data_IF_536598877809
#
_entry.id   IF_536598877809
#
_cell.length_a   1.000
_cell.length_b   1.000
_cell.length_c   1.000
_cell.angle_alpha   90.00
_cell.angle_beta   90.00
_cell.angle_gamma   90.00
#
_symmetry.space_group_name_H-M   'P 1'
#
loop_
_entity.id
_entity.type
_entity.pdbx_description
1 polymer ?
#
# COMPACT_ATOMS: atom_id res chain seq x y z
N UNK A 1 21.24 9.23 0.60
CA UNK A 1 20.10 9.61 -0.30
C UNK A 1 20.79 10.96 -1.54
N UNK A 2 21.27 10.36 -2.58
CA UNK A 2 21.51 11.13 -3.76
C UNK A 2 20.41 11.77 -4.34
N UNK A 3 20.45 12.88 -4.29
CA UNK A 3 19.81 13.69 -5.44
C UNK A 3 19.85 13.90 -6.58
N UNK A 4 19.56 12.74 -6.99
CA UNK A 4 19.23 12.41 -8.72
C UNK A 4 17.91 13.61 -9.35
N UNK A 5 18.39 14.24 -9.94
CA UNK A 5 17.63 14.80 -11.21
C UNK A 5 17.35 14.38 -12.31
N UNK A 6 16.49 13.37 -12.93
CA UNK A 6 15.50 13.89 -13.70
C UNK A 6 13.96 12.76 -13.74
N UNK A 7 12.64 13.14 -14.03
CA UNK A 7 12.24 13.56 -15.02
C UNK A 7 11.34 14.27 -15.42
N UNK A 8 11.40 15.37 -15.83
CA UNK A 8 10.91 16.41 -16.51
C UNK A 8 10.14 17.53 -15.53
N UNK A 9 10.49 18.21 -14.80
CA UNK A 9 9.46 19.29 -14.62
C UNK A 9 10.64 20.25 -14.07
N UNK A 10 10.88 20.71 -16.05
CA UNK A 10 10.34 21.99 -16.75
C UNK A 10 9.13 23.00 -16.37
N UNK A 11 8.80 23.30 -14.80
CA UNK A 11 8.35 24.45 -15.24
C UNK A 11 8.20 25.37 -15.81
N UNK A 12 8.19 25.47 -16.93
CA UNK A 12 8.46 26.44 -17.59
C UNK A 12 7.59 27.77 -17.76
N UNK A 13 8.62 28.87 -16.47
CA UNK A 13 8.34 30.05 -16.34
C UNK A 13 9.71 31.05 -16.90
N UNK A 14 9.66 31.88 -18.15
CA UNK A 14 11.10 32.44 -18.27
C UNK A 14 11.21 34.06 -17.44
N UNK A 15 10.44 33.93 -16.48
CA UNK A 15 10.45 35.61 -16.21
C UNK A 15 10.89 35.77 -14.70
N UNK A 16 11.45 34.44 -13.79
CA UNK A 16 11.82 34.84 -12.64
C UNK A 16 12.46 33.63 -11.82
N UNK A 17 13.30 34.16 -11.34
CA UNK A 17 14.10 33.27 -10.12
C UNK A 17 14.04 31.40 -10.23
N UNK A 18 15.40 30.96 -10.76
CA UNK A 18 15.92 29.83 -10.11
C UNK A 18 15.33 28.72 -9.58
N UNK A 19 14.35 29.26 -8.84
CA UNK A 19 13.49 28.15 -7.92
C UNK A 19 13.19 26.66 -8.62
N UNK A 20 12.52 26.68 -10.12
CA UNK A 20 12.13 26.12 -10.83
C UNK A 20 12.81 25.19 -12.00
N UNK A 21 13.88 25.40 -11.85
CA UNK A 21 15.22 25.16 -12.86
C UNK A 21 15.62 23.34 -12.49
N UNK A 22 15.66 22.42 -13.33
CA UNK A 22 16.07 21.39 -13.22
C UNK A 22 17.74 21.23 -12.73
N UNK A 23 18.17 21.95 -12.14
CA UNK A 23 19.55 22.26 -11.75
C UNK A 23 19.81 22.61 -11.02
N UNK A 24 20.52 22.76 -10.10
CA UNK A 24 21.11 23.31 -8.28
C UNK A 24 22.18 24.29 -9.05
N UNK A 25 21.94 25.43 -8.53
CA UNK A 25 22.82 27.06 -8.52
C UNK A 25 24.23 26.29 -7.89
N UNK A 26 25.42 26.68 -8.72
CA UNK A 26 27.02 26.34 -8.27
C UNK A 26 27.14 27.20 -7.16
N UNK A 27 27.49 26.93 -6.08
CA UNK A 27 27.95 28.03 -4.91
C UNK A 27 26.62 27.95 -4.01
N UNK A 28 25.62 27.77 -4.23
CA UNK A 28 24.11 27.56 -3.29
C UNK A 28 23.72 26.66 -2.71
N UNK A 29 23.51 26.15 -1.53
CA UNK A 29 22.95 25.18 -0.74
C UNK A 29 21.59 25.59 -1.79
N UNK A 30 21.64 23.92 -2.02
CA UNK A 30 20.18 24.01 -3.07
C UNK A 30 19.52 23.42 -2.09
N UNK A 31 17.69 24.40 -2.36
CA UNK A 31 16.42 23.68 -2.08
C UNK A 31 16.19 22.30 -2.04
N UNK A 32 15.10 21.40 -1.53
CA UNK A 32 14.99 20.05 -1.33
C UNK A 32 13.56 20.03 -2.51
N UNK A 33 14.09 19.30 -3.85
CA UNK A 33 13.52 19.65 -5.29
C UNK A 33 12.69 18.36 -5.23
N UNK A 34 13.57 17.19 -5.26
CA UNK A 34 12.72 15.86 -5.27
C UNK A 34 13.12 14.97 -4.58
N UNK A 35 12.52 14.12 -3.93
CA UNK A 35 13.23 13.07 -3.27
C UNK A 35 12.63 11.50 -3.96
N UNK A 36 13.48 10.71 -4.52
CA UNK A 36 13.48 9.92 -5.29
C UNK A 36 14.64 8.42 -4.38
N UNK A 37 14.02 7.43 -4.69
CA UNK A 37 14.17 5.81 -4.54
C UNK A 37 15.03 5.19 -4.84
N UNK A 38 15.69 4.19 -5.06
CA UNK A 38 16.60 3.37 -5.91
C UNK A 38 15.63 2.73 -6.23
N UNK A 39 15.89 1.96 -7.59
CA UNK A 39 14.67 1.31 -8.48
C UNK A 39 14.56 0.08 -7.96
N UNK A 40 15.66 -0.16 -6.73
CA UNK A 40 15.28 -1.73 -5.77
C UNK A 40 14.74 -2.01 -4.85
N UNK A 41 14.64 0.15 -4.29
CA UNK A 41 13.19 -0.03 -3.08
C UNK A 41 12.07 -0.56 -3.03
N UNK A 42 11.93 -1.16 -1.77
CA UNK A 42 10.46 -2.03 -1.58
C UNK A 42 10.12 -1.44 -0.99
N UNK A 43 8.62 -1.09 -0.28
CA UNK A 43 8.27 -0.61 0.59
C UNK A 43 6.48 -1.62 1.00
N UNK A 44 6.82 -1.90 2.30
CA UNK A 44 5.71 -2.98 2.51
C UNK A 44 4.61 -2.20 4.02
N UNK A 45 3.70 -2.51 3.42
CA UNK A 45 2.77 -2.04 4.60
C UNK A 45 2.23 -3.67 5.43
N UNK A 46 1.83 -3.53 6.51
CA UNK A 46 1.42 -4.86 6.98
C UNK A 46 0.16 -4.40 8.18
N UNK A 47 -1.04 -5.29 8.06
CA UNK A 47 -1.83 -5.03 8.85
C UNK A 47 -2.31 -6.15 9.52
N UNK A 48 -1.96 -6.19 11.02
CA UNK A 48 -2.12 -7.17 12.22
C UNK A 48 -3.30 -6.38 12.96
N UNK A 49 -4.12 -7.77 13.25
CA UNK A 49 -5.04 -7.94 14.55
C UNK A 49 -4.81 -8.56 15.27
N UNK A 50 -5.34 -8.18 16.92
CA UNK A 50 -4.69 -9.07 17.91
C UNK A 50 -5.91 -10.31 17.86
N UNK A 51 -5.70 -11.40 18.27
CA UNK A 51 -6.11 -13.07 17.82
C UNK A 51 -7.69 -12.58 18.61
N UNK A 52 -8.16 -11.43 19.94
CA UNK A 52 -9.02 -11.60 20.40
C UNK A 52 -9.99 -10.56 19.65
N UNK A 53 -9.59 -9.59 18.97
CA UNK A 53 -10.47 -8.98 18.00
C UNK A 53 -10.11 -9.51 16.32
N UNK A 54 -9.58 -10.06 16.15
CA UNK A 54 -10.08 -11.03 14.98
C UNK A 54 -10.87 -11.99 15.12
N UNK A 55 -11.39 -12.28 16.28
CA UNK A 55 -12.29 -13.43 16.25
C UNK A 55 -13.82 -12.28 17.02
N UNK A 56 -13.66 -11.39 17.50
CA UNK A 56 -14.66 -10.42 17.30
C UNK A 56 -15.51 -9.99 16.44
N UNK A 57 -14.65 -10.03 15.57
CA UNK A 57 -15.09 -9.72 14.17
C UNK A 57 -15.68 -10.72 12.94
N UNK A 58 -15.10 -11.81 13.58
CA UNK A 58 -15.75 -12.84 12.94
C UNK A 58 -14.59 -13.82 12.03
N UNK A 59 -13.42 -13.55 12.20
CA UNK A 59 -12.19 -14.15 11.66
C UNK A 59 -11.94 -15.53 12.32
N UNK A 60 -11.84 -16.55 11.93
CA UNK A 60 -11.08 -17.84 12.36
C UNK A 60 -9.98 -18.60 11.64
N UNK A 61 -9.20 -18.72 12.67
CA UNK A 61 -8.08 -19.18 12.15
C UNK A 61 -8.09 -21.21 11.69
N UNK A 62 -8.69 -20.78 10.37
CA UNK A 62 -9.48 -22.09 10.18
C UNK A 62 -7.96 -22.92 9.86
N UNK A 63 -7.65 -24.02 10.09
CA UNK A 63 -6.48 -25.15 9.82
C UNK A 63 -6.02 -25.53 8.29
N UNK A 64 -7.44 -25.10 7.45
CA UNK A 64 -6.95 -25.38 6.04
C UNK A 64 -6.92 -24.38 5.78
N UNK A 65 -6.58 -22.73 6.16
CA UNK A 65 -6.28 -21.52 5.70
C UNK A 65 -5.97 -20.80 6.91
N UNK A 66 -4.35 -21.17 7.81
CA UNK A 66 -4.32 -20.72 8.72
C UNK A 66 -3.40 -18.99 8.50
N UNK A 67 -3.83 -18.47 9.47
CA UNK A 67 -3.03 -16.98 9.92
C UNK A 67 -1.55 -17.04 10.05
N UNK A 68 -1.10 -16.21 9.12
CA UNK A 68 0.65 -15.42 9.69
C UNK A 68 0.23 -15.60 10.98
N UNK A 69 1.48 -15.52 12.14
CA UNK A 69 1.42 -15.36 13.38
C UNK A 69 2.52 -14.34 13.94
N UNK A 70 2.25 -13.38 14.78
CA UNK A 70 3.26 -12.91 16.05
C UNK A 70 3.28 -12.59 16.68
N UNK A 71 3.68 -11.85 18.40
CA UNK A 71 3.27 -11.79 19.18
C UNK A 71 3.91 -10.21 18.95
N UNK A 72 2.88 -8.88 19.05
CA UNK A 72 2.82 -8.03 19.38
C UNK A 72 2.84 -7.00 20.80
N UNK A 73 3.22 -6.40 20.66
CA UNK A 73 2.51 -5.25 21.88
C UNK A 73 1.79 -3.98 21.10
N UNK A 74 0.45 -4.34 21.05
CA UNK A 74 -0.15 -2.60 20.37
C UNK A 74 -1.58 -2.37 20.98
N UNK A 75 -1.82 -1.28 20.63
CA UNK A 75 -2.93 -0.22 21.61
C UNK A 75 -4.54 -1.15 21.40
N UNK A 76 -5.19 -1.82 22.83
CA UNK A 76 -5.94 -2.10 22.76
C UNK A 76 -7.19 -0.79 23.02
N UNK A 77 -7.29 0.08 22.94
CA UNK A 77 -7.93 0.98 22.91
C UNK A 77 -7.40 2.19 22.44
N UNK A 78 -7.66 3.41 22.19
CA UNK A 78 -7.89 4.70 21.66
C UNK A 78 -8.25 5.53 22.54
N UNK A 79 -9.04 5.37 23.97
CA UNK A 79 -9.71 6.16 24.34
C UNK A 79 -8.89 6.68 25.75
N UNK A 80 -8.41 8.35 25.53
CA UNK A 80 -7.79 8.70 26.43
C UNK A 80 -6.47 8.10 27.34
N UNK A 81 -5.52 7.40 26.58
CA UNK A 81 -4.13 7.09 26.72
C UNK A 81 -4.09 5.58 25.87
N UNK A 82 -3.36 5.03 24.86
CA UNK A 82 -3.64 4.05 24.09
C UNK A 82 -3.13 3.04 25.59
N UNK A 83 -3.98 2.22 26.09
CA UNK A 83 -3.47 0.50 26.87
C UNK A 83 -2.81 -0.09 25.78
N UNK A 84 -1.61 -0.20 26.02
CA UNK A 84 -0.92 -0.93 25.04
C UNK A 84 -0.86 -2.62 25.48
N UNK A 85 -1.57 -3.79 25.10
CA UNK A 85 -1.65 -4.87 25.70
C UNK A 85 -0.46 -5.92 24.68
N UNK A 86 -0.07 -7.03 24.94
CA UNK A 86 0.76 -7.81 24.31
C UNK A 86 0.25 -9.00 24.31
N UNK A 87 0.08 -9.87 22.54
CA UNK A 87 -0.37 -10.64 22.35
C UNK A 87 -0.61 -10.75 21.05
N UNK A 88 -0.93 -12.40 20.69
CA UNK A 88 -1.07 -13.28 19.81
C UNK A 88 -1.47 -11.80 18.61
N UNK A 89 -1.13 -12.02 17.35
CA UNK A 89 -1.38 -11.25 16.61
C UNK A 89 -1.47 -12.05 14.83
N UNK A 90 -2.89 -11.65 13.99
CA UNK A 90 -2.64 -12.69 13.08
C UNK A 90 -2.38 -11.25 12.13
N UNK A 91 -1.77 -11.55 10.98
CA UNK A 91 -1.65 -10.77 9.46
C UNK A 91 -2.81 -11.17 9.00
N UNK A 92 -3.58 -10.02 8.23
CA UNK A 92 -4.94 -9.94 7.95
C UNK A 92 -4.59 -9.70 6.20
N UNK A 93 -3.91 -8.87 6.05
CA UNK A 93 -3.65 -7.63 5.21
C UNK A 93 -2.52 -7.52 5.20
N UNK A 94 -1.92 -6.82 3.66
CA UNK A 94 -0.65 -6.74 2.99
C UNK A 94 -0.43 -5.76 1.90
N UNK A 95 0.35 -4.63 1.70
CA UNK A 95 0.59 -4.18 0.76
C UNK A 95 1.96 -4.23 0.18
N UNK A 96 2.17 -4.88 -0.70
CA UNK A 96 3.75 -4.34 -1.69
C UNK A 96 3.78 -3.32 -2.64
N UNK A 97 4.74 -2.56 -2.41
CA UNK A 97 4.87 -1.26 -3.37
C UNK A 97 6.79 -1.81 -3.87
N UNK A 98 6.97 -1.28 -5.31
CA UNK A 98 8.06 -1.19 -5.74
C UNK A 98 8.40 -0.07 -6.71
N UNK A 99 9.95 0.36 -6.33
CA UNK A 99 10.18 1.48 -7.67
C UNK A 99 10.42 0.67 -8.46
N UNK A 100 10.30 -0.17 -9.21
CA UNK A 100 11.01 -1.10 -10.33
C UNK A 100 10.40 -0.05 -11.58
N UNK A 101 8.92 0.93 -11.69
CA UNK A 101 8.95 1.54 -12.45
C UNK A 101 8.35 3.01 -11.71
N UNK A 102 8.75 4.26 -12.63
CA UNK A 102 8.42 5.61 -12.14
C UNK A 102 7.33 6.03 -11.06
N UNK A 103 5.90 5.07 -11.36
CA UNK A 103 4.77 5.06 -11.18
C UNK A 103 4.58 4.18 -9.77
N UNK A 104 6.05 3.57 -9.30
CA UNK A 104 5.71 2.02 -8.46
C UNK A 104 4.80 1.50 -8.71
N UNK A 105 4.90 0.37 -8.74
CA UNK A 105 4.15 -0.98 -8.52
C UNK A 105 3.55 -1.16 -7.02
N UNK A 106 2.20 -1.04 -7.42
CA UNK A 106 1.72 -1.43 -6.85
C UNK A 106 0.74 -2.82 -6.36
N UNK A 107 0.75 -3.52 -5.10
CA UNK A 107 0.32 -5.12 -4.97
C UNK A 107 -0.02 -5.14 -3.41
N UNK A 108 -1.59 -6.03 -3.46
CA UNK A 108 -2.34 -6.01 -2.40
C UNK A 108 -2.81 -7.45 -2.11
N UNK A 109 -2.84 -7.71 -0.84
CA UNK A 109 -2.61 -8.98 -0.66
C UNK A 109 -3.99 -8.84 0.72
N UNK A 110 -4.50 -10.38 0.56
CA UNK A 110 -5.57 -10.24 1.77
C UNK A 110 -5.36 -11.75 1.95
N UNK A 111 -5.32 -11.85 3.56
CA UNK A 111 -5.93 -13.22 3.75
C UNK A 111 -7.16 -13.90 3.15
N UNK A 112 -7.73 -15.24 2.59
CA UNK A 112 -8.63 -15.82 2.47
C UNK A 112 -10.07 -15.59 3.24
N UNK A 113 -9.65 -15.39 4.50
CA UNK A 113 -11.03 -15.72 5.68
C UNK A 113 -11.46 -14.28 5.35
N UNK A 114 -10.73 -13.12 4.61
CA UNK A 114 -11.64 -11.70 5.51
C UNK A 114 -12.70 -11.99 4.53
N UNK A 115 -13.88 -10.89 4.97
CA UNK A 115 -15.03 -10.74 5.02
C UNK A 115 -15.34 -10.04 3.66
N UNK A 116 -15.65 -9.45 2.86
CA UNK A 116 -15.62 -8.62 2.10
C UNK A 116 -14.33 -8.31 0.88
N UNK A 117 -13.93 -9.12 1.09
CA UNK A 117 -12.02 -9.22 0.50
C UNK A 117 -12.17 -8.89 -1.00
N UNK A 118 -13.42 -9.03 -2.03
CA UNK A 118 -13.57 -8.85 -3.04
C UNK A 118 -14.64 -7.98 -3.73
N UNK A 119 -15.09 -7.25 -2.24
CA UNK A 119 -16.50 -6.17 -2.70
C UNK A 119 -15.66 -4.82 -3.32
N UNK A 120 -16.86 -4.72 -4.08
CA UNK A 120 -17.57 -3.31 -5.54
C UNK A 120 -16.13 -3.51 -6.29
N UNK A 121 -15.09 -3.77 -6.31
CA UNK A 121 -14.14 -3.82 -7.54
C UNK A 121 -13.76 -5.28 -7.74
N UNK A 122 -14.06 -6.18 -7.53
CA UNK A 122 -13.90 -8.16 -7.44
C UNK A 122 -12.26 -7.39 -7.13
N UNK A 123 -11.60 -9.14 -7.25
CA UNK A 123 -10.29 -9.09 -6.83
C UNK A 123 -9.88 -9.75 -8.34
N UNK A 124 -8.49 -9.07 -8.97
CA UNK A 124 -8.19 -9.66 -9.94
C UNK A 124 -6.81 -10.26 -9.35
N UNK A 125 -6.69 -11.87 -9.77
CA UNK A 125 -5.34 -12.42 -9.82
C UNK A 125 -4.74 -12.83 -11.25
N UNK A 126 -4.15 -12.51 -12.19
CA UNK A 126 -3.82 -13.20 -13.69
C UNK A 126 -2.48 -14.11 -13.23
N UNK A 127 -1.95 -14.15 -11.93
CA UNK A 127 -0.97 -15.42 -11.73
C UNK A 127 -1.07 -16.52 -10.99
N UNK A 128 -1.48 -15.51 -9.43
CA UNK A 128 -1.76 -16.77 -8.43
C UNK A 128 -2.57 -17.52 -8.31
N UNK A 129 -3.73 -17.37 -8.17
CA UNK A 129 -5.33 -18.21 -7.54
C UNK A 129 -6.03 -17.79 -8.87
N UNK A 130 -6.81 -18.78 -9.05
CA UNK A 130 -7.70 -18.82 -10.69
C UNK A 130 -9.08 -19.03 -9.12
N UNK A 131 -9.86 -18.00 -9.74
CA UNK A 131 -11.31 -17.87 -9.44
C UNK A 131 -12.28 -18.70 -9.41
N UNK A 132 -12.66 -19.20 -8.59
CA UNK A 132 -13.98 -20.20 -8.27
C UNK A 132 -15.33 -19.44 -8.45
N UNK A 133 -15.44 -18.71 -8.71
CA UNK A 133 -16.51 -17.80 -8.95
C UNK A 133 -17.73 -18.91 -9.99
N UNK A 134 -18.67 -19.07 -9.31
CA UNK A 134 -19.48 -19.91 -10.27
C UNK A 134 -20.52 -19.89 -11.50
N UNK A 135 -20.24 -18.64 -11.32
CA UNK A 135 -20.98 -18.16 -12.65
C UNK A 135 -19.72 -17.48 -13.49
N UNK A 136 -18.64 -18.20 -13.90
CA UNK A 136 -17.45 -17.52 -14.81
C UNK A 136 -18.15 -18.67 -16.10
N UNK A 137 -17.78 -18.46 -17.20
CA UNK A 137 -18.33 -19.41 -18.12
C UNK A 137 -16.90 -19.81 -18.74
N UNK A 138 -16.88 -21.06 -19.69
CA UNK A 138 -15.61 -22.03 -20.04
C UNK A 138 -14.69 -21.19 -20.82
N UNK A 139 -15.14 -19.99 -21.22
CA UNK A 139 -14.32 -18.83 -22.29
C UNK A 139 -13.80 -18.03 -21.74
N UNK A 140 -14.37 -17.73 -20.36
CA UNK A 140 -13.29 -16.81 -19.69
C UNK A 140 -12.61 -16.80 -18.92
N UNK A 141 -11.68 -15.89 -18.77
CA UNK A 141 -10.76 -16.17 -17.78
C UNK A 141 -11.10 -16.29 -16.84
N UNK A 142 -10.36 -17.00 -16.13
CA UNK A 142 -10.34 -17.73 -14.37
C UNK A 142 -9.32 -16.27 -13.23
N UNK A 143 -8.97 -15.35 -14.33
CA UNK A 143 -8.54 -14.64 -13.05
C UNK A 143 -9.16 -13.16 -12.21
N UNK A 144 -9.92 -13.40 -12.41
CA UNK A 144 -11.41 -12.46 -11.96
C UNK A 144 -12.10 -12.81 -11.04
N UNK A 145 -12.51 -12.55 -9.69
CA UNK A 145 -12.77 -12.90 -8.84
C UNK A 145 -14.26 -11.72 -8.61
N UNK A 146 -15.32 -11.27 -9.57
CA UNK A 146 -16.71 -10.51 -9.03
C UNK A 146 -16.85 -10.47 -7.66
N UNK A 147 -17.47 -8.92 -7.82
CA UNK A 147 -17.98 -8.56 -6.39
C UNK A 147 -19.38 -9.22 -6.50
N UNK A 148 -20.13 -9.80 -5.17
CA UNK A 148 -21.47 -10.10 -4.96
C UNK A 148 -22.24 -9.10 -4.91
N UNK A 149 -23.37 -9.82 -5.71
CA UNK A 149 -24.52 -8.68 -5.96
C UNK A 149 -26.00 -9.58 -5.62
N UNK A 150 -26.71 -9.02 -4.95
CA UNK A 150 -28.18 -9.22 -4.79
C UNK A 150 -29.18 -8.41 -5.17
N UNK A 151 -29.97 -8.97 -5.73
CA UNK A 151 -31.43 -8.37 -6.47
C UNK A 151 -32.26 -7.32 -5.16
N UNK A 152 -32.09 -6.13 -5.42
CA UNK A 152 -33.02 -5.15 -4.13
C UNK A 152 -34.59 -5.35 -4.10
N UNK A 153 -35.20 -6.38 -4.91
CA UNK A 153 -36.12 -6.74 -4.43
C UNK A 153 -37.30 -6.01 -4.73
N UNK A 154 -36.99 -4.57 -5.11
CA UNK A 154 -38.15 -3.18 -5.81
C UNK A 154 -39.03 -3.78 -6.97
N UNK A 155 -40.35 -2.98 -6.99
CA UNK A 155 -40.86 -3.49 -8.04
C UNK A 155 -40.58 -3.07 -9.39
N UNK A 156 -39.48 -2.52 -9.78
CA UNK A 156 -38.27 -2.30 -10.87
C UNK A 156 -37.12 -2.60 -9.92
N UNK A 157 -36.44 -3.65 -10.21
CA UNK A 157 -35.30 -4.36 -9.45
C UNK A 157 -33.67 -3.90 -9.87
N UNK A 158 -32.64 -3.70 -9.60
CA UNK A 158 -31.88 -3.57 -9.33
C UNK A 158 -30.78 -4.51 -9.11
N UNK A 159 -29.43 -4.59 -9.38
CA UNK A 159 -28.80 -5.66 -8.57
C UNK A 159 -27.96 -4.52 -7.82
N UNK A 160 -27.37 -4.74 -6.36
CA UNK A 160 -26.89 -3.84 -5.28
C UNK A 160 -26.12 -4.87 -5.01
N UNK A 161 -24.74 -4.34 -4.36
CA UNK A 161 -23.67 -5.44 -3.91
C UNK A 161 -24.08 -5.75 -2.55
N UNK A 162 -23.38 -7.23 -2.47
CA UNK A 162 -23.67 -7.69 -0.99
C UNK A 162 -22.27 -7.59 -0.27
N UNK A 163 -22.48 -7.05 0.30
CA UNK A 163 -21.37 -6.75 1.06
C UNK A 163 -20.82 -7.61 2.30
N UNK A 164 -19.53 -7.66 2.96
CA UNK A 164 -18.65 -8.69 3.57
C UNK A 164 -19.42 -9.83 3.81
N UNK A 165 -19.31 -10.75 2.67
CA UNK A 165 -19.51 -11.74 2.41
C UNK A 165 -18.01 -12.41 2.09
N UNK A 166 -17.87 -14.02 2.15
CA UNK A 166 -16.90 -14.57 1.99
C UNK A 166 -16.85 -15.08 0.33
N UNK A 167 -15.55 -15.03 -0.09
CA UNK A 167 -15.19 -15.79 -1.68
C UNK A 167 -14.28 -16.56 -1.32
N UNK A 168 -14.28 -17.25 -2.39
CA UNK A 168 -13.73 -18.81 -2.43
C UNK A 168 -12.33 -18.61 -2.42
N UNK A 169 -11.38 -19.21 -2.34
CA UNK A 169 -9.78 -18.89 -2.26
C UNK A 169 -9.07 -19.18 -3.78
N UNK A 170 -9.92 -19.77 -4.55
CA UNK A 170 -9.57 -20.24 -5.69
C UNK A 170 -8.81 -21.47 -5.63
N UNK A 171 -7.74 -21.77 -6.79
CA UNK A 171 -6.64 -22.54 -6.79
C UNK A 171 -5.50 -22.08 -6.93
N UNK A 172 -4.43 -22.43 -6.49
CA UNK A 172 -3.41 -21.86 -6.68
C UNK A 172 -2.77 -22.06 -8.07
N UNK A 173 -2.04 -21.13 -9.25
CA UNK A 173 -1.41 -21.71 -10.33
C UNK A 173 -0.30 -22.62 -10.29
N UNK A 174 0.29 -23.23 -11.25
CA UNK A 174 1.50 -24.23 -11.09
C UNK A 174 2.42 -23.09 -11.08
N UNK A 175 2.21 -22.03 -11.40
CA UNK A 175 3.43 -21.05 -11.50
C UNK A 175 3.91 -19.96 -10.53
N UNK A 176 2.73 -19.96 -9.85
CA UNK A 176 2.50 -19.08 -8.09
C UNK A 176 3.55 -20.63 -7.47
N UNK A 177 3.11 -21.61 -7.51
CA UNK A 177 3.67 -23.03 -7.00
C UNK A 177 4.86 -22.86 -6.73
N UNK A 178 5.49 -22.88 -8.32
CA UNK A 178 6.89 -22.90 -8.37
C UNK A 178 7.74 -21.96 -7.60
N UNK A 179 7.16 -20.69 -7.61
CA UNK A 179 7.71 -19.64 -7.05
C UNK A 179 7.94 -19.29 -5.85
N UNK A 180 6.76 -20.02 -5.45
CA UNK A 180 6.89 -19.97 -3.88
C UNK A 180 7.35 -21.12 -3.20
N UNK A 181 7.67 -22.08 -3.62
CA UNK A 181 8.29 -23.12 -3.38
C UNK A 181 10.04 -22.99 -3.76
N UNK A 182 10.81 -22.45 -4.98
CA UNK A 182 11.71 -22.21 -5.40
C UNK A 182 12.42 -21.02 -4.31
N UNK A 183 11.58 -20.19 -3.83
CA UNK A 183 12.00 -19.12 -2.67
C UNK A 183 11.69 -19.69 -1.48
N UNK A 184 11.46 -20.86 -1.12
CA UNK A 184 11.00 -21.21 0.35
C UNK A 184 10.10 -21.01 1.02
N UNK A 185 8.47 -20.13 0.42
CA UNK A 185 7.62 -19.67 0.96
C UNK A 185 6.45 -20.89 0.90
N UNK A 186 6.13 -21.22 2.79
CA UNK A 186 5.15 -22.03 2.79
C UNK A 186 5.32 -23.00 2.49
N UNK A 187 6.61 -23.46 2.59
CA UNK A 187 7.12 -25.39 2.03
C UNK A 187 7.40 -26.20 3.09
N UNK A 188 7.54 -25.54 4.50
CA UNK A 188 7.92 -25.87 5.60
C UNK A 188 6.72 -26.33 6.43
N UNK A 189 7.16 -27.09 7.70
CA UNK A 189 6.17 -27.24 8.84
C UNK A 189 5.73 -26.28 9.17
N UNK A 190 4.28 -25.88 9.73
CA UNK A 190 3.84 -24.85 10.39
C UNK A 190 4.48 -24.26 11.56
N UNK A 191 4.51 -23.12 11.59
CA UNK A 191 5.62 -22.42 12.58
C UNK A 191 5.67 -23.57 14.25
N UNK A 192 5.89 -24.26 14.95
CA UNK A 192 5.49 -25.24 15.81
C UNK A 192 5.36 -24.07 17.30
N UNK A 193 4.43 -23.67 17.49
CA UNK A 193 4.30 -23.15 18.87
C UNK A 193 5.13 -22.05 19.52
N UNK A 194 5.87 -20.78 18.70
CA UNK A 194 6.48 -20.14 19.01
C UNK A 194 6.84 -18.47 18.39
N UNK A 195 5.39 -18.03 18.31
CA UNK A 195 5.04 -17.19 17.51
C UNK A 195 5.99 -15.56 17.78
N UNK A 196 7.00 -16.01 17.96
CA UNK A 196 7.96 -14.52 18.32
C UNK A 196 8.03 -13.60 17.10
N UNK A 197 8.12 -13.99 15.41
CA UNK A 197 8.18 -13.61 14.26
C UNK A 197 7.69 -14.90 13.40
N UNK A 198 6.94 -14.25 12.01
CA UNK A 198 6.79 -14.89 11.34
C UNK A 198 7.83 -15.36 10.32
N UNK A 199 8.19 -16.82 9.73
CA UNK A 199 9.18 -17.19 9.20
C UNK A 199 8.66 -17.38 7.15
N UNK A 200 9.52 -17.32 6.77
CA UNK A 200 9.33 -17.50 5.10
C UNK A 200 8.36 -18.55 4.75
N UNK A 201 9.17 -20.09 5.75
CA UNK A 201 8.91 -21.19 5.46
C UNK A 201 7.33 -21.79 6.23
N UNK A 202 6.37 -21.16 6.45
CA UNK A 202 5.39 -20.86 6.90
C UNK A 202 4.39 -21.53 6.09
N UNK A 203 3.59 -22.32 6.10
CA UNK A 203 2.49 -23.11 5.29
C UNK A 203 1.36 -22.05 5.51
N UNK A 204 1.01 -21.02 6.32
CA UNK A 204 0.05 -20.23 6.44
C UNK A 204 0.22 -18.67 5.33
N UNK A 205 1.96 -18.57 4.65
CA UNK A 205 1.81 -17.75 3.34
C UNK A 205 0.97 -18.16 2.04
N UNK A 206 0.49 -19.40 2.27
CA UNK A 206 -0.42 -19.70 1.19
C UNK A 206 -1.76 -19.69 1.41
N UNK A 207 -1.88 -18.92 2.41
CA UNK A 207 -3.64 -18.79 2.99
C UNK A 207 -4.04 -16.86 2.27
N UNK A 208 -2.88 -16.26 1.63
CA UNK A 208 -3.08 -14.57 1.17
C UNK A 208 -3.40 -15.12 -0.10
N UNK A 209 -4.15 -13.90 -0.52
CA UNK A 209 -4.14 -14.10 -2.21
C UNK A 209 -3.76 -12.54 -2.87
N UNK A 210 -3.17 -12.48 -3.96
CA UNK A 210 -3.17 -10.93 -4.58
C UNK A 210 -4.96 -10.61 -4.62
N UNK A 211 -5.17 -9.32 -4.01
CA UNK A 211 -6.77 -8.90 -4.81
C UNK A 211 -6.19 -7.98 -5.77
N UNK A 212 -5.35 -7.09 -6.17
CA UNK A 212 -5.12 -6.84 -7.72
C UNK A 212 -3.66 -6.20 -7.50
N UNK A 213 -3.25 -5.45 -8.44
CA UNK A 213 -1.97 -4.67 -8.95
C UNK A 213 -2.62 -3.37 -9.72
N UNK A 214 -1.77 -2.50 -9.18
CA UNK A 214 -2.09 -0.87 -9.88
C UNK A 214 -0.82 -0.33 -10.34
N UNK A 215 -0.10 -0.16 -11.96
CA UNK A 215 0.59 0.72 -12.13
C UNK A 215 0.34 1.99 -12.79
N UNK A 216 -1.25 2.28 -13.14
CA UNK A 216 -1.33 3.15 -13.99
C UNK A 216 -2.59 3.97 -13.21
N UNK A 217 -2.52 5.53 -13.33
CA UNK A 217 -3.83 6.18 -12.71
C UNK A 217 -4.98 5.71 -13.41
N UNK A 218 -4.90 5.61 -14.48
CA UNK A 218 -6.20 5.21 -15.41
C UNK A 218 -6.51 4.53 -16.54
N UNK A 219 -7.03 3.58 -16.64
CA UNK A 219 -7.18 2.59 -17.54
C UNK A 219 -6.89 3.10 -19.51
N UNK A 220 -7.12 2.34 -20.30
CA UNK A 220 -7.05 2.56 -21.40
C UNK A 220 -8.18 3.41 -22.09
N UNK A 221 -9.43 3.96 -21.55
CA UNK A 221 -10.34 4.77 -21.98
C UNK A 221 -10.74 5.92 -20.41
N UNK A 222 -9.10 5.69 -20.22
CA UNK A 222 -9.61 7.40 -19.06
C UNK A 222 -10.12 6.95 -17.49
N UNK A 223 -10.87 6.04 -17.53
CA UNK A 223 -11.37 5.48 -16.52
C UNK A 223 -10.27 5.50 -15.26
N UNK A 224 -10.47 6.05 -13.83
CA UNK A 224 -9.51 6.21 -13.06
C UNK A 224 -9.13 4.31 -12.21
N UNK A 225 -8.32 3.88 -12.60
CA UNK A 225 -8.15 2.55 -11.55
C UNK A 225 -8.32 2.36 -10.69
N UNK A 226 -9.31 1.37 -9.70
CA UNK A 226 -9.12 1.38 -8.57
C UNK A 226 -8.31 0.26 -7.71
N UNK A 227 -8.14 0.52 -6.89
CA UNK A 227 -7.74 -0.59 -6.06
C UNK A 227 -7.77 -0.51 -4.31
N UNK A 228 -8.27 -1.21 -3.81
CA UNK A 228 -8.33 -0.79 -2.00
C UNK A 228 -8.40 -2.36 -1.36
N UNK A 229 -7.86 -2.66 -0.31
CA UNK A 229 -7.48 -3.97 0.73
C UNK A 229 -9.05 -3.41 1.66
N UNK A 230 -10.00 -4.21 2.06
CA UNK A 230 -10.58 -3.96 3.01
C UNK A 230 -10.97 -4.04 4.43
N UNK A 231 -9.32 -3.92 4.80
CA UNK A 231 -8.55 -3.43 5.95
C UNK A 231 -8.18 -2.59 6.30
N UNK A 232 -7.23 -2.17 5.13
CA UNK A 232 -6.52 -1.06 5.54
C UNK A 232 -7.35 0.38 4.81
N UNK A 233 -8.23 0.22 3.58
CA UNK A 233 -9.15 1.16 3.24
C UNK A 233 -10.54 0.74 3.60
N UNK A 234 -10.90 -0.58 4.78
CA UNK A 234 -12.50 -0.20 5.36
C UNK A 234 -13.00 0.83 5.37
N UNK A 235 -14.45 1.15 5.26
CA UNK A 235 -15.10 2.30 5.03
C UNK A 235 -14.98 2.94 3.68
N UNK A 236 -14.00 2.83 2.87
CA UNK A 236 -13.57 3.76 1.72
C UNK A 236 -12.95 2.84 0.43
N UNK A 237 -12.95 1.66 0.65
CA UNK A 237 -12.44 0.68 -0.72
C UNK A 237 -13.10 0.81 -2.04
N UNK A 238 -14.16 1.55 -2.23
CA UNK A 238 -15.11 2.15 -3.22
C UNK A 238 -14.30 3.19 -4.16
N UNK A 239 -13.45 3.94 -3.41
CA UNK A 239 -13.25 5.05 -3.91
C UNK A 239 -11.51 5.05 -3.85
N UNK A 240 -11.00 3.62 -3.39
CA UNK A 240 -9.30 3.84 -2.95
C UNK A 240 -8.71 3.44 -4.48
N UNK A 241 -7.13 4.19 -4.18
CA UNK A 241 -6.27 4.49 -5.70
C UNK A 241 -5.38 3.82 -4.99
N UNK A 242 -4.26 2.76 -4.58
CA UNK A 242 -3.26 2.83 -4.15
C UNK A 242 -2.36 3.75 -4.49
N UNK A 243 -1.81 3.53 -5.76
CA UNK A 243 -1.33 4.86 -6.57
C UNK A 243 -1.28 6.56 -6.49
N UNK A 244 -3.03 6.97 -6.43
CA UNK A 244 -3.03 8.28 -6.64
C UNK A 244 -3.31 8.43 -5.13
N UNK A 245 -3.62 7.72 -4.09
CA UNK A 245 -3.56 8.42 -2.43
C UNK A 245 -1.88 8.55 -2.31
N UNK A 246 -1.47 7.50 -3.02
CA UNK A 246 -0.05 7.67 -2.30
C UNK A 246 0.85 8.84 -3.22
N UNK A 247 0.61 9.18 -4.42
CA UNK A 247 0.89 10.38 -4.98
C UNK A 247 0.95 12.07 -4.33
N UNK A 248 0.22 11.85 -3.53
CA UNK A 248 -0.17 13.06 -2.51
C UNK A 248 0.87 12.74 -1.24
N UNK A 249 1.80 11.77 -0.88
CA UNK A 249 2.30 11.81 -0.01
C UNK A 249 4.11 12.81 -0.37
N UNK A 250 3.51 13.89 0.48
CA UNK A 250 4.29 15.48 0.37
C UNK A 250 4.35 15.94 1.60
N UNK A 251 5.56 16.49 1.48
CA UNK A 251 6.34 17.90 2.31
C UNK A 251 5.88 18.97 1.88
N UNK A 252 5.88 19.71 3.00
CA UNK A 252 5.22 21.32 2.72
C UNK A 252 6.64 21.60 1.91
N UNK A 253 6.53 23.21 0.71
CA UNK A 253 7.49 23.36 -0.22
C UNK A 253 8.50 23.89 0.93
N UNK A 254 8.87 23.97 2.15
CA UNK A 254 9.58 24.71 2.64
C UNK A 254 10.43 22.93 3.46
N UNK A 255 10.16 22.41 3.29
CA UNK A 255 10.61 20.79 3.83
C UNK A 255 9.71 20.65 5.03
N UNK A 256 8.77 21.21 5.21
CA UNK A 256 8.05 21.31 6.53
C UNK A 256 6.68 19.78 6.57
N UNK A 257 7.21 18.93 7.33
CA UNK A 257 6.80 17.64 7.79
C UNK A 257 5.78 17.57 8.35
N UNK A 258 5.12 18.86 8.86
CA UNK A 258 3.61 19.22 9.45
C UNK A 258 3.01 20.81 9.73
N UNK A 259 1.77 21.08 9.74
CA UNK A 259 0.72 20.49 8.85
C UNK A 259 1.05 19.85 7.27
N UNK A 260 0.62 18.42 6.90
CA UNK A 260 0.74 17.87 5.72
C UNK A 260 0.05 18.95 4.95
N UNK A 261 0.72 19.10 4.00
CA UNK A 261 0.41 19.89 2.56
C UNK A 261 -1.70 19.54 1.95
N UNK A 262 -1.33 17.76 1.77
CA UNK A 262 -1.99 17.01 1.10
C UNK A 262 -2.35 16.02 2.16
N UNK A 263 -3.30 15.35 2.52
CA UNK A 263 -4.22 14.50 3.33
C UNK A 263 -4.34 13.41 2.72
N UNK A 264 -4.71 12.08 3.31
CA UNK A 264 -4.87 10.60 2.87
C UNK A 264 -6.58 11.05 2.04
N UNK A 265 -6.99 11.76 2.91
CA UNK A 265 -8.51 11.86 2.23
C UNK A 265 -8.87 13.20 1.75
N UNK A 266 -9.67 13.36 0.46
CA UNK A 266 -10.11 14.39 0.22
C UNK A 266 -11.88 14.95 1.12
N UNK A 267 -11.68 15.89 0.69
CA UNK A 267 -13.24 16.65 1.66
C UNK A 267 -14.49 16.48 1.03
N UNK A 268 -14.68 14.89 1.19
CA UNK A 268 -15.80 14.75 -0.14
C UNK A 268 -16.03 13.44 1.23
N UNK A 269 -17.15 13.42 1.53
CA UNK A 269 -17.70 12.05 2.23
C UNK A 269 -18.50 11.08 1.40
N UNK A 270 -18.33 9.79 1.57
CA UNK A 270 -19.05 9.03 0.91
C UNK A 270 -20.40 8.40 1.35
N UNK A 271 -21.27 7.77 0.56
CA UNK A 271 -22.60 7.64 1.01
C UNK A 271 -22.85 7.05 2.34
N UNK A 272 -22.06 5.95 2.72
CA UNK A 272 -21.89 5.75 3.93
C UNK A 272 -20.63 6.45 5.60
N UNK A 273 -20.67 7.64 4.87
CA UNK A 273 -20.19 8.91 6.16
C UNK A 273 -18.69 8.97 5.77
N UNK A 274 -17.74 8.27 5.39
CA UNK A 274 -16.61 8.34 5.53
C UNK A 274 -15.81 8.98 4.25
N UNK A 275 -14.93 9.33 4.59
CA UNK A 275 -14.14 10.74 4.06
C UNK A 275 -13.43 9.25 2.53
N UNK A 276 -13.51 10.40 1.31
CA UNK A 276 -12.98 9.46 0.30
C UNK A 276 -11.74 9.79 -0.36
N UNK A 277 -11.29 8.75 -0.57
CA UNK A 277 -9.39 8.93 -1.04
C UNK A 277 -9.40 9.49 -2.29
N UNK A 278 -8.45 9.84 -2.91
CA UNK A 278 -7.88 10.34 -4.21
C UNK A 278 -8.39 9.16 -5.29
N UNK A 279 -8.48 9.46 -6.32
CA UNK A 279 -8.32 8.40 -7.51
C UNK A 279 -8.21 9.35 -8.67
N UNK A 280 -7.36 8.57 -9.68
CA UNK A 280 -7.26 8.87 -10.90
C UNK A 280 -6.08 9.90 -11.16
N UNK A 281 -5.82 10.37 -12.33
CA UNK A 281 -4.54 11.09 -12.75
C UNK A 281 -4.39 12.61 -11.06
N UNK A 282 -2.97 12.36 -10.91
CA UNK A 282 -3.11 13.61 -9.36
C UNK A 282 -3.28 14.59 -10.40
N UNK A 283 -3.65 15.99 -9.45
CA UNK A 283 -4.14 17.27 -9.99
C UNK A 283 -2.47 18.11 -9.88
N UNK A 284 -1.80 19.02 -10.59
CA UNK A 284 -0.89 19.63 -10.51
C UNK A 284 -0.87 20.40 -9.55
N UNK A 285 -2.25 21.32 -9.40
CA UNK A 285 -2.74 22.51 -8.36
C UNK A 285 -2.49 21.70 -6.88
N UNK A 286 -1.88 20.37 -6.64
CA UNK A 286 -1.75 19.58 -5.62
C UNK A 286 -0.17 20.39 -5.01
N UNK A 287 0.68 20.30 -5.84
CA UNK A 287 2.06 20.78 -5.97
C UNK A 287 2.41 22.04 -6.00
N UNK A 288 1.69 23.08 -7.11
CA UNK A 288 2.32 24.60 -7.19
C UNK A 288 0.31 25.13 -7.73
N UNK A 289 0.73 26.36 -7.21
CA UNK A 289 -0.28 27.35 -7.21
C UNK A 289 -0.28 27.67 -9.15
N UNK A 290 -1.34 27.62 -9.84
CA UNK A 290 -1.66 28.32 -11.30
C UNK A 290 -1.39 29.64 -11.63
N UNK A 291 -0.38 30.24 -10.28
CA UNK A 291 -0.35 31.97 -10.39
C UNK A 291 0.54 32.00 -11.33
N UNK A 292 1.27 33.34 -11.64
CA UNK A 292 2.26 33.53 -12.54
C UNK A 292 3.17 34.53 -11.95
N UNK A 293 4.73 33.97 -11.25
CA UNK A 293 5.06 32.49 -11.58
C UNK A 293 4.11 31.86 -10.48
N UNK A 294 4.13 30.76 -10.60
CA UNK A 294 3.61 29.28 -10.19
C UNK A 294 4.50 29.09 -8.70
N UNK A 295 3.62 29.32 -7.65
CA UNK A 295 4.42 29.20 -6.32
C UNK A 295 3.94 27.69 -5.39
N UNK A 296 5.52 27.19 -5.46
CA UNK A 296 5.30 25.55 -4.71
C UNK A 296 4.57 25.52 -3.46
N UNK A 297 3.98 24.36 -3.48
CA UNK A 297 2.96 24.33 -2.14
C UNK A 297 3.43 22.91 -1.90
N UNK A 298 3.77 22.07 -2.31
CA UNK A 298 3.80 20.95 -1.87
C UNK A 298 5.15 19.83 -2.67
N UNK A 299 6.17 19.12 -2.09
CA UNK A 299 6.91 18.65 -2.81
C UNK A 299 6.72 17.04 -2.71
N UNK A 300 6.32 16.05 -3.86
CA UNK A 300 5.84 14.98 -3.18
C UNK A 300 7.35 13.87 -3.10
N UNK A 301 7.42 13.27 -1.90
CA UNK A 301 8.19 12.33 -1.37
C UNK A 301 8.15 10.61 -2.38
N UNK A 302 7.89 11.07 -3.46
CA UNK A 302 7.90 9.78 -4.19
C UNK A 302 6.68 8.64 -4.01
N UNK A 303 5.79 8.74 -3.66
CA UNK A 303 5.16 7.96 -3.00
C UNK A 303 5.20 7.51 -1.94
N UNK A 304 6.22 7.82 -0.76
CA UNK A 304 6.39 7.14 0.53
C UNK A 304 5.93 8.15 1.47
N UNK A 305 4.86 7.79 2.06
CA UNK A 305 4.56 8.27 3.14
C UNK A 305 5.12 8.35 4.72
N UNK A 306 5.79 6.73 4.66
CA UNK A 306 6.90 6.36 5.90
C UNK A 306 7.83 7.53 6.32
N UNK A 307 8.44 8.46 4.86
CA UNK A 307 9.09 9.38 5.23
C UNK A 307 8.78 10.34 6.46
N UNK A 308 7.97 10.63 6.71
CA UNK A 308 7.32 11.43 8.23
C UNK A 308 8.09 10.39 9.53
N UNK A 309 8.51 9.47 9.87
CA UNK A 309 9.31 8.82 10.34
C UNK A 309 10.22 8.92 10.20
N UNK A 310 11.09 8.71 9.01
CA UNK A 310 12.60 8.84 8.51
C UNK A 310 13.26 9.71 9.39
N UNK A 311 14.41 8.82 10.27
CA UNK A 311 15.47 9.20 11.11
C UNK A 311 16.36 9.77 10.41
N UNK A 312 17.12 10.67 10.55
CA UNK A 312 18.69 11.00 10.10
C UNK A 312 19.69 9.43 9.95
N UNK A 313 20.46 9.43 9.42
CA UNK A 313 21.46 8.45 9.50
C UNK A 313 23.00 9.26 10.40
N UNK A 314 22.69 8.35 11.65
CA UNK A 314 23.76 9.04 12.72
C UNK A 314 25.17 9.21 11.79
N UNK A 315 26.27 10.17 11.99
CA UNK A 315 27.58 9.90 11.11
C UNK A 315 27.37 10.74 9.82
N UNK A 316 26.20 11.12 9.08
CA UNK A 316 26.34 11.98 8.20
C UNK A 316 25.92 13.37 8.05
N UNK A 317 26.41 14.44 8.37
CA UNK A 317 26.01 15.65 8.66
C UNK A 317 25.69 15.74 7.18
N UNK A 318 24.36 16.02 7.05
CA UNK A 318 23.44 16.66 5.94
C UNK A 318 22.86 17.75 6.84
N UNK A 319 23.14 19.39 6.00
CA UNK A 319 22.63 20.80 6.67
C UNK A 319 21.11 20.36 6.57
N UNK A 320 20.66 20.61 7.65
CA UNK A 320 18.84 20.79 7.74
C UNK A 320 18.19 19.50 9.39
N UNK A 321 19.31 18.48 9.86
CA UNK A 321 19.04 17.83 10.85
C UNK A 321 19.14 18.85 12.46
N UNK A 322 18.16 18.66 13.20
CA UNK A 322 18.45 19.59 13.81
C UNK A 322 19.08 18.38 15.04
N UNK A 323 20.01 18.86 16.02
CA UNK A 323 21.11 17.88 16.55
C UNK A 323 20.38 17.39 17.66
N UNK A 324 19.34 16.92 17.69
CA UNK A 324 18.77 16.42 18.90
C UNK A 324 17.62 14.97 18.46
N UNK A 325 17.67 14.69 17.44
CA UNK A 325 17.00 13.24 17.03
C UNK A 325 17.89 12.11 17.36
N UNK A 326 18.02 11.77 18.79
CA UNK A 326 18.41 10.59 19.36
C UNK A 326 18.30 9.19 18.16
N UNK A 327 18.90 9.13 17.06
CA UNK A 327 19.36 8.04 16.54
C UNK A 327 18.17 6.62 16.86
N UNK A 328 17.47 6.20 16.57
CA UNK A 328 16.96 4.88 16.86
C UNK A 328 17.89 4.11 16.68
N UNK A 329 18.67 3.58 17.57
CA UNK A 329 19.91 2.43 17.83
C UNK A 329 19.33 1.36 16.45
N UNK A 330 20.38 0.99 15.53
CA UNK A 330 20.48 0.62 14.67
C UNK A 330 20.77 -1.20 15.34
N UNK A 331 19.21 -1.57 15.66
CA UNK A 331 18.79 -2.87 15.96
C UNK A 331 17.87 -3.12 14.95
N UNK A 332 17.70 -2.65 13.67
CA UNK A 332 17.16 -3.18 12.84
C UNK A 332 18.07 -4.91 11.53
N UNK A 333 17.21 -5.60 11.43
CA UNK A 333 17.64 -6.67 11.09
C UNK A 333 18.60 -6.47 9.89
N UNK A 334 19.82 -6.85 9.33
CA UNK A 334 20.31 -6.27 8.20
C UNK A 334 20.18 -6.67 7.15
N UNK A 335 20.41 -5.56 6.66
CA UNK A 335 19.67 -5.65 4.91
C UNK A 335 19.71 -7.17 4.22
N UNK A 336 18.36 -7.87 4.27
CA UNK A 336 18.16 -8.72 3.83
C UNK A 336 19.00 -9.05 1.79
N UNK A 337 19.64 -9.92 1.80
CA UNK A 337 20.19 -9.79 0.40
C UNK A 337 18.44 -9.74 -0.56
N UNK A 338 19.10 -9.01 -1.85
CA UNK A 338 17.67 -8.70 -2.76
C UNK A 338 17.23 -9.88 -3.35
N UNK A 339 15.65 -10.38 -3.23
CA UNK A 339 15.22 -10.66 -4.05
C UNK A 339 16.18 -11.45 -5.28
N UNK A 340 16.05 -10.56 -6.09
CA UNK A 340 16.93 -10.44 -7.45
C UNK A 340 18.10 -11.57 -7.04
N UNK A 341 19.02 -11.65 -6.22
CA UNK A 341 20.81 -12.63 -5.83
C UNK A 341 19.75 -13.61 -5.41
N UNK A 342 18.62 -13.74 -5.31
CA UNK A 342 18.63 -15.40 -5.58
C UNK A 342 17.79 -16.27 -6.41
N UNK A 343 16.97 -14.83 -7.62
CA UNK A 343 16.64 -15.51 -8.56
C UNK A 343 17.70 -15.60 -9.59
N UNK A 344 18.83 -15.44 -9.55
CA UNK A 344 20.10 -15.14 -10.35
C UNK A 344 20.81 -16.60 -10.45
N UNK A 345 20.67 -17.92 -9.64
CA UNK A 345 21.71 -18.96 -9.78
C UNK A 345 20.55 -20.37 -10.36
#
# INVERSE_FOLDING_TARGET
>A
MQAIFQRATAYANPGSDTDFMPYRQVGKPGALVEVDFPVDAVMIKSNWLSEKRAQELGLRDDPANPHIKMMMKSAANDKNSPIFEEGIHWLVAFHISSKDIPNWIWATFEHVGNPGRCDYTGCNDSYGYASSDAGLRPDQATNFTRAKTACDNLRLSDFVFQLGETYPGGTRSPGLGKVLSDLGIGTGPAAAGNPLRPVASDPAWNSYRLKGTQTEFTSSVGQATRLGNSVTEGGFVNSSSCITCHARASLGANGSTGPLPLGVFVSEASDVGYLRSANGVPDPNWYATSRQPATPLAIQTDFVWGFLFASCIAGQVTPGCPARAEALRAGGPEPQRSIRSIIRQ
#
